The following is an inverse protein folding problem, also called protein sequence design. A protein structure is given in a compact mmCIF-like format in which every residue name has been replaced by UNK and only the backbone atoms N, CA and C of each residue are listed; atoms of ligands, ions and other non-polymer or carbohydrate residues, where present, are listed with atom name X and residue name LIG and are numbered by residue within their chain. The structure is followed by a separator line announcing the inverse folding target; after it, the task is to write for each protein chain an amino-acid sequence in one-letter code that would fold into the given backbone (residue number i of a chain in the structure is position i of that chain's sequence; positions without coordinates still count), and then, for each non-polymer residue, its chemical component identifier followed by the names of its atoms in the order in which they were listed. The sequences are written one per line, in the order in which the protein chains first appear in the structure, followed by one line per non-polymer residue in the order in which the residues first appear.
data_IF_009291729773
#
_entry.id   IF_009291729773
#
_cell.length_a   1.000
_cell.length_b   1.000
_cell.length_c   1.000
_cell.angle_alpha   90.00
_cell.angle_beta   90.00
_cell.angle_gamma   90.00
#
_symmetry.space_group_name_H-M   'P 1'
#
loop_
_entity.id
_entity.type
_entity.pdbx_description
1 polymer ?
#
# COMPACT_ATOMS: atom_id res chain seq x y z
N UNK A 1 20.14 35.80 -25.86
CA UNK A 1 19.88 34.25 -26.79
C UNK A 1 20.80 33.57 -27.81
N UNK A 2 21.07 32.55 -27.65
CA UNK A 2 22.69 32.39 -28.46
C UNK A 2 21.92 32.28 -29.80
N UNK A 3 22.34 32.57 -30.83
CA UNK A 3 22.31 32.35 -32.25
C UNK A 3 22.53 31.22 -32.45
N UNK A 4 23.47 30.21 -32.52
CA UNK A 4 23.33 29.04 -32.42
C UNK A 4 22.22 28.30 -32.05
N UNK A 5 21.44 28.51 -31.12
CA UNK A 5 20.61 27.92 -30.74
C UNK A 5 19.33 27.98 -31.67
N UNK A 6 19.26 29.13 -32.24
CA UNK A 6 18.30 29.65 -32.92
C UNK A 6 18.31 29.14 -34.77
N UNK A 7 19.27 29.27 -34.77
CA UNK A 7 19.90 28.74 -36.38
C UNK A 7 19.76 26.91 -36.18
N UNK A 8 20.09 26.23 -35.34
CA UNK A 8 20.14 25.11 -35.27
C UNK A 8 18.25 24.79 -35.05
N UNK A 9 17.39 25.55 -34.29
CA UNK A 9 16.08 25.19 -34.21
C UNK A 9 15.42 25.44 -35.99
N UNK A 10 15.81 26.72 -36.55
CA UNK A 10 14.87 26.67 -37.82
C UNK A 10 15.46 25.63 -38.72
N UNK A 11 16.54 25.23 -38.89
CA UNK A 11 17.43 24.45 -39.58
C UNK A 11 16.77 22.67 -39.41
N UNK A 12 16.40 22.56 -38.10
CA UNK A 12 15.23 21.00 -37.91
C UNK A 12 14.03 21.26 -38.39
N UNK A 13 13.82 22.14 -37.90
CA UNK A 13 11.58 22.56 -37.97
C UNK A 13 11.60 23.02 -38.73
N UNK A 14 12.46 23.60 -39.90
CA UNK A 14 12.10 24.76 -41.10
C UNK A 14 10.57 25.79 -40.76
N UNK A 15 10.97 26.09 -39.40
CA UNK A 15 10.02 27.06 -38.95
C UNK A 15 10.55 28.11 -38.40
N UNK A 16 10.50 29.46 -38.76
CA UNK A 16 10.78 30.67 -38.20
C UNK A 16 11.19 30.73 -36.85
N UNK A 17 11.76 30.85 -35.86
CA UNK A 17 11.54 31.01 -33.92
C UNK A 17 10.81 31.96 -33.86
N UNK A 18 10.64 32.82 -34.06
CA UNK A 18 10.01 34.14 -34.07
C UNK A 18 8.47 33.88 -34.22
N UNK A 19 8.37 32.68 -35.41
CA UNK A 19 6.65 32.50 -35.49
C UNK A 19 6.77 31.69 -34.75
N UNK A 20 7.28 30.55 -34.42
CA UNK A 20 6.98 29.40 -33.18
C UNK A 20 6.70 29.98 -32.28
N UNK A 21 7.23 31.35 -31.43
CA UNK A 21 7.07 31.80 -30.18
C UNK A 21 5.97 32.37 -29.99
N UNK A 22 5.82 33.35 -31.27
CA UNK A 22 4.80 33.92 -31.62
C UNK A 22 3.08 33.27 -31.22
N UNK A 23 2.75 32.01 -32.19
CA UNK A 23 2.38 30.99 -32.22
C UNK A 23 1.83 30.51 -30.78
N UNK A 24 3.03 30.42 -29.95
CA UNK A 24 3.25 29.80 -28.53
C UNK A 24 2.33 30.60 -27.42
N UNK A 25 2.77 31.94 -27.65
CA UNK A 25 2.52 33.19 -27.15
C UNK A 25 0.65 33.26 -27.07
N UNK A 26 0.20 33.15 -28.66
CA UNK A 26 -1.12 33.38 -29.11
C UNK A 26 -2.15 31.98 -28.34
N UNK A 27 -1.07 31.09 -28.12
CA UNK A 27 -2.06 29.83 -27.88
C UNK A 27 -1.84 29.55 -26.15
N UNK A 28 -0.76 30.40 -25.60
CA UNK A 28 -0.76 30.46 -23.86
C UNK A 28 -1.30 31.59 -23.74
N UNK A 29 -2.14 32.31 -23.82
CA UNK A 29 -2.98 33.74 -23.34
C UNK A 29 -3.81 33.87 -22.39
N UNK A 30 -4.17 32.77 -22.14
CA UNK A 30 -4.79 31.98 -20.81
C UNK A 30 -4.66 30.68 -20.57
N UNK A 31 -4.07 31.22 -18.68
CA UNK A 31 -4.16 29.52 -18.18
C UNK A 31 -5.24 28.99 -17.87
N UNK A 32 -6.12 28.35 -19.13
CA UNK A 32 -7.17 27.42 -18.89
C UNK A 32 -6.84 25.85 -18.61
N UNK A 33 -7.71 25.53 -18.46
CA UNK A 33 -8.31 23.79 -18.13
C UNK A 33 -7.24 23.01 -19.25
N UNK A 34 -7.13 23.84 -20.31
CA UNK A 34 -6.65 23.33 -21.71
C UNK A 34 -5.06 23.18 -21.57
N UNK A 35 -4.39 24.42 -21.24
CA UNK A 35 -3.08 23.92 -20.88
C UNK A 35 -2.20 22.95 -20.15
N UNK A 36 -3.46 22.90 -18.85
CA UNK A 36 -2.86 21.89 -17.75
C UNK A 36 -3.19 20.98 -18.39
N UNK A 37 -4.33 20.73 -19.00
CA UNK A 37 -4.40 19.40 -20.29
C UNK A 37 -3.02 19.06 -21.10
N UNK A 38 -2.70 20.15 -22.10
CA UNK A 38 -2.21 20.01 -22.66
C UNK A 38 -0.23 19.72 -22.06
N UNK A 39 0.14 20.04 -20.43
CA UNK A 39 0.88 19.95 -20.12
C UNK A 39 1.11 18.44 -19.67
N UNK A 40 -0.14 17.94 -18.79
CA UNK A 40 -0.63 16.16 -18.43
C UNK A 40 -0.25 15.51 -19.84
N UNK A 41 -0.73 15.93 -21.17
CA UNK A 41 -0.64 15.04 -22.47
C UNK A 41 1.02 14.90 -22.58
N UNK A 42 2.19 16.01 -22.48
CA UNK A 42 3.17 15.89 -22.65
C UNK A 42 4.24 14.98 -21.74
N UNK A 43 3.66 15.50 -20.52
CA UNK A 43 4.26 13.96 -19.12
C UNK A 43 3.84 13.13 -19.63
N UNK A 44 2.37 12.48 -20.14
CA UNK A 44 2.35 11.01 -20.29
C UNK A 44 2.47 10.30 -21.82
N UNK A 45 3.07 11.65 -22.64
CA UNK A 45 3.92 11.41 -23.31
C UNK A 45 5.59 10.80 -23.48
N UNK A 46 5.88 11.69 -22.27
CA UNK A 46 7.01 11.43 -21.83
C UNK A 46 7.61 10.24 -20.80
N UNK A 47 6.26 9.68 -20.35
CA UNK A 47 6.37 8.69 -19.46
C UNK A 47 6.27 7.20 -20.60
N UNK A 48 5.36 7.35 -21.82
CA UNK A 48 5.69 6.28 -22.34
C UNK A 48 6.70 6.12 -23.45
N UNK A 49 7.36 7.15 -23.85
CA UNK A 49 8.68 6.87 -24.21
C UNK A 49 9.64 6.34 -23.30
N UNK A 50 9.89 6.87 -21.63
CA UNK A 50 10.46 6.38 -21.09
C UNK A 50 10.55 4.77 -20.75
N UNK A 51 9.07 4.45 -21.00
CA UNK A 51 9.11 3.08 -20.31
C UNK A 51 9.25 2.38 -21.60
N UNK A 52 9.36 2.66 -22.96
CA UNK A 52 9.63 1.89 -24.05
C UNK A 52 11.34 2.11 -24.00
N UNK A 53 11.86 2.76 -23.72
CA UNK A 53 13.36 2.94 -23.64
C UNK A 53 13.58 1.43 -22.26
N UNK A 54 13.09 1.57 -21.30
CA UNK A 54 12.91 0.82 -20.48
C UNK A 54 12.86 -0.58 -20.52
N UNK A 55 11.81 -0.88 -21.72
CA UNK A 55 11.50 -2.50 -22.08
C UNK A 55 12.70 -2.57 -22.78
N UNK A 56 13.17 -1.94 -23.61
CA UNK A 56 14.72 -1.71 -24.68
C UNK A 56 15.56 -2.79 -24.00
N UNK A 57 15.66 -1.87 -23.03
CA UNK A 57 17.15 -1.66 -21.77
C UNK A 57 16.70 -3.23 -21.48
N UNK A 58 15.54 -3.85 -21.15
CA UNK A 58 15.78 -5.13 -20.50
C UNK A 58 15.54 -6.37 -21.30
N UNK A 59 15.36 -6.27 -22.63
CA UNK A 59 15.09 -6.79 -23.44
C UNK A 59 16.58 -7.40 -23.74
N UNK A 60 17.33 -6.31 -24.37
CA UNK A 60 18.91 -6.25 -24.09
C UNK A 60 19.75 -7.06 -23.35
N UNK A 61 19.53 -7.13 -21.96
CA UNK A 61 20.10 -7.29 -20.68
C UNK A 61 19.61 -8.74 -20.72
N UNK A 62 18.50 -9.09 -20.76
CA UNK A 62 17.76 -10.92 -20.99
C UNK A 62 18.24 -11.43 -21.81
N UNK A 63 18.98 -11.03 -22.99
CA UNK A 63 19.47 -11.50 -23.90
C UNK A 63 20.95 -12.04 -23.85
N UNK A 64 21.48 -11.39 -22.50
CA UNK A 64 22.64 -11.81 -21.98
C UNK A 64 22.89 -12.88 -21.02
N UNK A 65 23.16 -14.38 -21.04
CA UNK A 65 22.85 -15.33 -20.04
C UNK A 65 24.00 -14.58 -18.55
N UNK A 66 24.84 -13.96 -18.74
CA UNK A 66 25.40 -13.89 -17.77
C UNK A 66 25.08 -12.98 -16.84
N UNK A 67 23.62 -12.23 -17.01
CA UNK A 67 23.09 -11.12 -16.01
C UNK A 67 22.51 -12.02 -14.71
N UNK A 68 22.66 -11.21 -13.85
CA UNK A 68 21.82 -11.52 -12.83
C UNK A 68 20.28 -10.74 -12.79
N UNK A 69 19.06 -11.92 -12.79
CA UNK A 69 17.97 -12.29 -13.24
C UNK A 69 17.51 -10.91 -12.06
N UNK A 70 17.77 -11.00 -10.81
CA UNK A 70 17.49 -10.04 -9.37
C UNK A 70 17.95 -9.11 -9.57
N UNK A 71 18.95 -9.09 -9.92
CA UNK A 71 19.65 -7.35 -9.98
C UNK A 71 18.92 -6.53 -11.04
N UNK A 72 18.75 -7.22 -12.18
CA UNK A 72 17.80 -6.45 -13.65
C UNK A 72 16.61 -6.40 -13.12
N UNK A 73 15.66 -7.36 -12.33
CA UNK A 73 14.36 -7.34 -11.41
C UNK A 73 14.17 -5.91 -11.06
N UNK A 74 15.17 -5.85 -9.59
CA UNK A 74 15.20 -4.42 -9.26
C UNK A 74 15.50 -3.22 -9.64
N UNK A 75 16.41 -3.60 -10.69
CA UNK A 75 16.86 -2.15 -11.24
C UNK A 75 15.54 -1.66 -12.24
N UNK A 76 14.93 -2.52 -12.84
CA UNK A 76 13.85 -2.06 -13.87
C UNK A 76 12.65 -1.69 -12.75
N UNK A 77 12.64 -2.42 -11.52
CA UNK A 77 11.48 -2.07 -10.91
C UNK A 77 11.50 -0.26 -10.00
N UNK A 78 13.26 -0.15 -9.94
CA UNK A 78 13.30 0.99 -9.31
C UNK A 78 12.44 2.01 -10.23
N UNK A 79 13.25 1.88 -11.98
CA UNK A 79 12.93 2.88 -13.01
C UNK A 79 11.24 3.28 -12.84
N UNK A 80 10.23 2.05 -12.85
CA UNK A 80 8.84 2.29 -13.27
C UNK A 80 8.25 3.13 -11.91
N UNK A 81 8.75 2.53 -10.50
CA UNK A 81 8.23 3.24 -9.21
C UNK A 81 8.73 5.14 -9.80
N UNK A 82 10.05 5.51 -10.03
CA UNK A 82 10.55 6.56 -10.78
C UNK A 82 9.51 7.55 -11.66
N UNK A 83 9.18 6.72 -12.74
CA UNK A 83 7.99 7.19 -13.74
C UNK A 83 6.20 7.15 -12.98
N UNK A 84 6.52 6.36 -12.02
CA UNK A 84 4.88 6.19 -11.65
C UNK A 84 5.20 7.55 -10.40
N UNK A 85 5.76 8.05 -10.11
CA UNK A 85 5.81 9.00 -9.02
C UNK A 85 6.10 10.44 -9.90
N UNK A 86 6.65 10.53 -11.07
CA UNK A 86 6.63 11.33 -11.83
C UNK A 86 5.24 11.88 -12.66
N UNK A 87 4.58 10.78 -12.65
CA UNK A 87 2.82 10.85 -13.45
C UNK A 87 2.09 11.45 -12.14
N UNK A 88 2.78 11.04 -10.88
CA UNK A 88 1.31 11.20 -9.93
C UNK A 88 1.48 12.49 -9.75
N UNK A 89 2.42 13.03 -9.46
CA UNK A 89 3.13 14.16 -9.04
C UNK A 89 2.03 15.36 -10.24
N UNK A 90 1.75 14.85 -11.31
CA UNK A 90 0.93 15.49 -12.13
C UNK A 90 -0.34 15.73 -12.28
N UNK A 91 -1.21 13.88 -11.71
CA UNK A 91 -2.17 13.72 -11.31
C UNK A 91 -2.31 15.12 -9.60
N UNK A 92 -1.96 15.11 -8.84
CA UNK A 92 -2.16 15.81 -7.54
C UNK A 92 -1.82 17.25 -7.90
N UNK A 93 -0.83 17.80 -8.92
CA UNK A 93 -0.20 18.90 -8.78
C UNK A 93 -1.50 19.97 -9.83
N UNK A 94 -2.29 19.29 -10.41
CA UNK A 94 -3.01 20.05 -11.40
C UNK A 94 -4.87 20.35 -11.11
N UNK A 95 -5.02 19.53 -9.98
CA UNK A 95 -6.31 19.36 -9.79
C UNK A 95 -6.78 19.77 -8.28
N UNK A 96 -5.45 20.40 -7.28
CA UNK A 96 -6.10 20.42 -6.28
C UNK A 96 -5.12 21.36 -6.02
N UNK A 97 -5.18 22.85 -5.41
CA UNK A 97 -4.13 23.15 -4.81
C UNK A 97 -3.20 22.27 -3.63
N UNK A 98 -1.69 22.13 -3.74
CA UNK A 98 -1.50 21.24 -2.38
C UNK A 98 -1.35 22.28 -1.41
N UNK A 99 -2.11 23.93 -1.25
CA UNK A 99 -2.20 24.24 0.00
C UNK A 99 -3.65 24.67 0.06
N UNK A 100 -4.32 24.40 0.49
CA UNK A 100 -5.84 24.81 0.56
C UNK A 100 -5.62 25.74 2.13
N UNK A 101 -7.18 26.61 2.08
CA UNK A 101 -7.14 27.20 3.39
C UNK A 101 -7.63 26.23 4.59
N UNK A 102 -7.31 26.41 5.73
CA UNK A 102 -7.56 26.05 7.03
C UNK A 102 -9.76 25.92 7.04
N UNK A 103 -10.15 27.07 6.58
CA UNK A 103 -11.55 27.20 6.09
C UNK A 103 -12.34 26.01 4.93
N UNK A 104 -11.38 25.73 3.62
CA UNK A 104 -11.66 24.68 2.67
C UNK A 104 -11.13 23.52 3.51
N UNK A 105 -10.03 23.14 4.09
CA UNK A 105 -10.15 22.10 4.45
C UNK A 105 -11.43 21.47 5.40
N UNK A 106 -11.36 22.59 6.72
CA UNK A 106 -12.78 22.64 7.91
C UNK A 106 -14.23 22.08 6.82
N UNK A 107 -14.53 22.83 5.81
CA UNK A 107 -15.93 22.67 4.91
C UNK A 107 -15.41 21.22 4.21
N UNK A 108 -14.77 20.62 3.83
CA UNK A 108 -14.35 19.17 3.38
C UNK A 108 -14.54 18.22 4.56
N UNK A 109 -14.03 18.44 5.70
CA UNK A 109 -14.18 17.91 6.78
C UNK A 109 -16.16 17.84 7.09
N UNK A 110 -16.43 18.81 7.22
CA UNK A 110 -17.88 18.90 7.62
C UNK A 110 -18.88 18.06 6.83
N UNK A 111 -18.15 18.23 5.18
CA UNK A 111 -19.20 17.72 4.71
C UNK A 111 -18.77 15.77 5.08
N UNK A 112 -17.90 15.49 5.20
CA UNK A 112 -17.35 13.92 5.19
C UNK A 112 -18.16 13.36 6.29
N UNK A 113 -18.03 14.26 7.74
CA UNK A 113 -18.85 13.96 9.06
C UNK A 113 -20.41 13.65 8.83
N UNK A 114 -21.24 14.86 7.74
CA UNK A 114 -22.25 14.45 7.25
C UNK A 114 -22.48 13.55 6.77
N UNK A 115 -21.82 13.14 5.71
CA UNK A 115 -22.01 11.72 4.90
C UNK A 115 -22.22 10.30 5.84
N UNK A 116 -21.21 10.67 6.89
CA UNK A 116 -20.86 9.61 7.35
C UNK A 116 -22.31 9.40 8.51
N UNK A 117 -22.81 10.16 8.99
CA UNK A 117 -24.01 10.31 9.63
C UNK A 117 -25.41 10.01 9.05
N UNK A 118 -25.59 10.51 7.63
CA UNK A 118 -26.38 9.18 6.26
C UNK A 118 -26.31 8.11 6.39
N UNK A 119 -24.97 7.48 6.26
CA UNK A 119 -24.72 6.38 5.97
C UNK A 119 -24.93 5.00 7.12
N UNK A 120 -24.78 6.17 8.38
CA UNK A 120 -25.03 5.45 9.97
C UNK A 120 -24.45 4.03 9.84
N UNK A 121 -23.18 3.97 9.89
CA UNK A 121 -21.98 3.07 9.74
C UNK A 121 -20.81 3.58 11.21
N UNK A 122 -20.76 2.50 12.36
CA UNK A 122 -19.42 2.70 13.11
C UNK A 122 -18.51 2.46 12.18
N UNK A 123 -17.31 3.00 12.24
CA UNK A 123 -16.02 2.78 11.71
C UNK A 123 -16.23 1.27 11.38
N UNK A 124 -15.97 1.27 10.46
CA UNK A 124 -15.86 -0.46 9.29
C UNK A 124 -15.10 -1.63 9.73
N UNK A 125 -13.77 -0.90 10.85
CA UNK A 125 -13.02 -1.62 11.21
C UNK A 125 -12.91 -1.53 12.40
N UNK A 126 -12.84 -2.86 13.19
CA UNK A 126 -13.03 -2.74 14.83
C UNK A 126 -11.51 -3.42 15.68
N UNK A 127 -11.02 -3.10 16.36
CA UNK A 127 -9.81 -3.25 17.16
C UNK A 127 -10.03 -4.97 17.67
N UNK A 128 -11.64 -5.25 17.79
CA UNK A 128 -12.10 -6.34 18.46
C UNK A 128 -11.67 -6.31 20.17
N UNK A 129 -11.68 -5.18 20.48
CA UNK A 129 -11.78 -5.16 21.77
C UNK A 129 -12.14 -4.20 22.79
N UNK A 130 -13.25 -4.34 22.96
CA UNK A 130 -14.80 -3.42 23.04
C UNK A 130 -14.03 -2.24 23.71
N UNK A 131 -13.47 -2.10 25.00
CA UNK A 131 -13.05 -0.78 25.53
C UNK A 131 -11.61 -0.16 24.68
N UNK A 132 -10.83 -0.61 23.75
CA UNK A 132 -10.25 -0.10 22.72
C UNK A 132 -11.26 0.18 21.41
N UNK A 133 -12.19 -0.44 21.21
CA UNK A 133 -12.90 -0.08 20.20
C UNK A 133 -14.05 1.19 20.76
N UNK A 134 -14.05 1.35 21.86
CA UNK A 134 -14.78 2.32 22.59
C UNK A 134 -13.92 3.69 23.51
N UNK A 135 -12.62 3.83 23.07
CA UNK A 135 -12.20 4.65 23.21
C UNK A 135 -11.41 5.41 22.04
N UNK A 136 -11.26 4.29 20.69
CA UNK A 136 -10.42 4.57 20.28
C UNK A 136 -11.35 5.32 18.53
N UNK A 137 -12.74 4.57 18.89
CA UNK A 137 -13.56 4.78 17.87
C UNK A 137 -13.19 3.56 16.58
N UNK A 138 -12.59 2.75 16.73
CA UNK A 138 -12.04 1.25 15.71
C UNK A 138 -10.73 1.93 15.25
N UNK A 139 -10.60 1.01 14.16
CA UNK A 139 -9.38 1.65 13.40
C UNK A 139 -9.96 2.24 11.99
N UNK A 140 -9.21 3.98 12.08
CA UNK A 140 -9.23 4.95 10.47
C UNK A 140 -8.21 4.40 9.54
N UNK A 141 -8.66 4.41 8.61
CA UNK A 141 -7.67 4.23 7.30
C UNK A 141 -7.32 5.62 7.21
N UNK A 142 -5.75 5.18 6.78
CA UNK A 142 -4.36 5.72 5.98
C UNK A 142 -4.07 6.65 7.59
N UNK A 143 -4.06 5.67 8.69
CA UNK A 143 -3.53 6.51 9.93
C UNK A 143 -2.20 5.13 10.03
N UNK A 144 -1.24 5.59 10.71
CA UNK A 144 0.18 5.15 10.68
C UNK A 144 -0.04 4.67 12.49
N UNK A 145 -0.70 3.70 13.10
CA UNK A 145 -0.65 3.07 14.65
C UNK A 145 0.84 2.30 14.95
N UNK A 146 0.86 3.24 16.20
CA UNK A 146 2.55 2.31 16.87
C UNK A 146 1.94 1.79 18.08
N UNK A 147 2.44 0.77 18.14
CA UNK A 147 2.37 -0.43 19.54
C UNK A 147 3.35 -0.16 19.80
N UNK A 148 3.31 0.49 21.46
CA UNK A 148 4.58 0.33 21.72
C UNK A 148 4.92 -0.09 23.52
N UNK A 149 5.71 -1.27 23.71
CA UNK A 149 5.11 -1.99 25.02
C UNK A 149 6.73 -2.23 25.51
N UNK A 150 7.23 -3.06 26.42
CA UNK A 150 8.41 -3.73 27.09
C UNK A 150 8.37 -5.18 25.86
N UNK A 151 9.19 -5.34 25.88
CA UNK A 151 9.47 -7.50 25.84
C UNK A 151 8.63 -7.87 26.58
N UNK A 152 7.98 -8.72 26.38
CA UNK A 152 7.12 -10.05 27.27
C UNK A 152 5.61 -9.13 27.74
N UNK A 153 5.40 -7.80 27.27
CA UNK A 153 4.24 -7.46 27.65
C UNK A 153 3.08 -7.47 26.75
N UNK A 154 3.34 -9.22 25.62
CA UNK A 154 2.20 -8.98 25.19
C UNK A 154 1.74 -8.08 23.33
N UNK A 155 2.62 -7.54 22.98
CA UNK A 155 3.00 -6.54 22.05
C UNK A 155 2.01 -7.60 20.90
N UNK A 156 2.86 -8.88 20.49
CA UNK A 156 2.45 -9.83 19.38
C UNK A 156 1.09 -10.29 19.64
N UNK A 157 0.98 -10.44 20.41
CA UNK A 157 -0.22 -11.34 20.77
C UNK A 157 -1.29 -10.44 20.60
N UNK A 158 -1.50 -9.10 20.98
CA UNK A 158 -2.08 -8.07 20.54
C UNK A 158 -2.43 -7.83 19.57
N UNK A 159 -1.42 -7.47 18.80
CA UNK A 159 -1.62 -7.41 17.19
C UNK A 159 -2.16 -8.40 16.30
N UNK A 160 -1.51 -9.61 17.12
CA UNK A 160 -2.32 -11.07 16.02
C UNK A 160 -3.74 -11.28 16.16
N UNK A 161 -4.42 -10.76 17.59
CA UNK A 161 -5.70 -11.11 17.87
C UNK A 161 -6.48 -9.91 17.46
N UNK A 162 -5.88 -8.97 17.53
CA UNK A 162 -6.61 -7.49 16.50
C UNK A 162 -6.45 -7.88 14.70
N UNK A 163 -5.58 -8.29 14.11
CA UNK A 163 -5.54 -9.02 12.91
C UNK A 163 -6.63 -9.88 12.55
N UNK A 164 -6.78 -11.08 13.40
CA UNK A 164 -7.61 -12.18 13.32
C UNK A 164 -9.27 -11.57 13.67
N UNK A 165 -9.41 -10.65 14.31
CA UNK A 165 -10.29 -10.35 14.65
C UNK A 165 -10.95 -9.38 13.56
N UNK A 166 -10.26 -8.67 12.88
CA UNK A 166 -10.08 -7.71 11.04
C UNK A 166 -10.50 -8.76 9.70
N UNK A 167 -9.86 -9.77 10.36
CA UNK A 167 -9.71 -10.92 8.96
C UNK A 167 -10.97 -11.60 8.87
N UNK A 168 -11.86 -12.22 10.26
CA UNK A 168 -12.87 -12.87 10.67
C UNK A 168 -14.37 -11.68 10.29
N UNK A 169 -13.87 -10.60 10.27
CA UNK A 169 -14.82 -9.79 9.93
C UNK A 169 -14.79 -8.86 8.42
N UNK A 170 -13.94 -9.84 7.52
CA UNK A 170 -13.64 -10.12 6.08
C UNK A 170 -12.99 -8.73 5.15
N UNK A 171 -11.81 -8.42 6.62
CA UNK A 171 -10.67 -7.45 5.88
C UNK A 171 -10.00 -7.64 5.41
N UNK A 172 -9.01 -7.50 4.87
CA UNK A 172 -7.41 -7.91 4.21
C UNK A 172 -6.73 -7.59 4.95
N UNK A 173 -6.16 -8.22 5.88
CA UNK A 173 -4.68 -8.32 6.89
C UNK A 173 -3.47 -8.99 6.30
N UNK A 174 -2.60 -7.82 6.05
CA UNK A 174 -0.92 -8.58 6.01
C UNK A 174 -0.46 -8.64 7.17
N UNK A 175 0.09 -9.25 7.36
CA UNK A 175 0.65 -9.55 9.26
C UNK A 175 2.11 -9.70 9.17
N UNK A 176 3.11 -8.70 9.23
CA UNK A 176 4.56 -8.89 8.75
C UNK A 176 5.62 -9.50 10.31
N UNK A 177 5.61 -10.68 10.24
CA UNK A 177 6.68 -11.04 11.51
C UNK A 177 8.05 -10.82 10.98
N UNK A 178 8.62 -10.36 11.84
CA UNK A 178 9.95 -10.04 11.61
C UNK A 178 11.40 -10.68 12.80
N UNK A 179 10.16 -11.07 13.57
CA UNK A 179 11.45 -12.01 15.21
C UNK A 179 10.36 -13.27 15.42
N UNK A 180 9.43 -14.01 14.91
CA UNK A 180 8.68 -14.72 14.74
C UNK A 180 8.00 -15.86 13.57
N UNK A 181 9.05 -17.02 13.81
CA UNK A 181 8.45 -18.26 12.74
C UNK A 181 6.68 -17.81 12.95
N UNK A 182 6.27 -18.48 11.50
CA UNK A 182 4.87 -18.87 11.04
C UNK A 182 4.49 -20.10 11.85
N UNK A 183 5.44 -20.70 12.69
CA UNK A 183 4.75 -22.06 13.10
C UNK A 183 4.48 -21.57 14.89
N UNK A 184 5.05 -20.87 15.21
CA UNK A 184 4.74 -20.05 16.67
C UNK A 184 3.73 -19.35 16.59
N UNK A 185 3.69 -18.13 15.64
CA UNK A 185 2.40 -17.19 15.05
C UNK A 185 1.16 -18.22 15.08
N UNK A 186 1.34 -19.56 14.32
CA UNK A 186 -0.11 -20.59 13.88
C UNK A 186 -0.18 -20.87 15.01
N UNK A 187 0.55 -21.40 16.27
CA UNK A 187 0.07 -21.92 17.45
C UNK A 187 -0.38 -20.62 18.35
N UNK A 188 -0.46 -19.37 18.12
CA UNK A 188 -0.94 -18.32 18.42
C UNK A 188 -2.35 -18.21 18.52
N UNK A 189 -1.89 -17.91 16.49
CA UNK A 189 -3.97 -17.97 15.84
C UNK A 189 -4.66 -18.81 16.33
N UNK A 190 -4.58 -20.34 16.53
CA UNK A 190 -5.15 -21.68 16.77
C UNK A 190 -5.47 -21.45 18.26
N UNK A 191 -4.49 -21.02 19.43
CA UNK A 191 -5.40 -20.71 20.88
C UNK A 191 -5.93 -19.59 20.92
N UNK A 192 -5.67 -18.79 20.54
CA UNK A 192 -6.69 -17.49 20.44
C UNK A 192 -8.12 -18.06 19.83
N UNK A 193 -8.07 -18.52 18.93
CA UNK A 193 -9.79 -19.32 18.52
C UNK A 193 -10.18 -19.90 18.67
N UNK A 194 -9.55 -21.03 19.89
CA UNK A 194 -9.86 -22.08 20.72
C UNK A 194 -10.02 -21.26 22.06
N UNK A 195 -9.97 -20.06 22.78
CA UNK A 195 -10.10 -19.79 23.48
C UNK A 195 -11.96 -19.75 23.55
N UNK A 196 -12.65 -19.46 23.01
CA UNK A 196 -13.65 -19.31 23.52
C UNK A 196 -14.77 -20.62 22.93
N UNK A 197 -14.14 -21.84 22.51
CA UNK A 197 -14.21 -23.13 22.26
C UNK A 197 -14.16 -23.93 24.15
N UNK A 198 -15.21 -25.04 23.82
CA UNK A 198 -15.23 -26.18 25.31
C UNK A 198 -13.50 -26.84 25.04
N UNK A 199 -12.90 -26.83 23.75
CA UNK A 199 -11.12 -27.68 23.67
C UNK A 199 -10.41 -26.32 23.47
N UNK A 200 -10.21 -25.93 24.66
CA UNK A 200 -9.28 -24.75 24.71
C UNK A 200 -7.54 -25.56 24.86
N UNK A 201 -6.65 -24.86 24.11
CA UNK A 201 -5.06 -25.41 24.24
C UNK A 201 -4.27 -24.13 24.39
N UNK A 202 -3.71 -24.47 25.46
CA UNK A 202 -2.81 -23.71 25.82
C UNK A 202 -1.74 -23.60 24.83
N UNK A 203 -1.06 -22.45 24.49
CA UNK A 203 -0.21 -21.90 23.53
C UNK A 203 1.26 -22.98 23.68
N UNK A 204 1.41 -22.89 24.84
CA UNK A 204 2.65 -23.97 25.43
C UNK A 204 2.00 -25.69 24.82
N UNK A 205 0.82 -26.08 25.10
CA UNK A 205 0.77 -27.47 24.64
C UNK A 205 0.76 -27.68 23.14
N UNK A 206 -0.07 -26.40 21.74
CA UNK A 206 0.25 -26.92 20.97
C UNK A 206 1.67 -26.69 20.22
N UNK A 207 2.59 -25.98 21.13
CA UNK A 207 3.85 -25.78 20.50
C UNK A 207 4.64 -27.35 21.33
N UNK A 208 4.65 -27.95 22.26
CA UNK A 208 4.92 -29.45 23.01
C UNK A 208 4.25 -30.81 21.95
N UNK A 209 2.97 -30.62 21.44
CA UNK A 209 2.07 -31.90 20.93
C UNK A 209 1.28 -32.07 22.01
N UNK A 210 0.82 -31.87 23.70
CA UNK A 210 0.39 -32.40 24.33
C UNK A 210 -1.28 -31.81 23.93
N UNK A 211 -1.94 -32.00 22.81
CA UNK A 211 -3.12 -32.13 22.20
C UNK A 211 -4.08 -33.95 22.15
N UNK A 212 -4.89 -33.51 22.74
CA UNK A 212 -5.88 -34.91 22.51
C UNK A 212 -6.41 -35.13 21.00
N UNK A 213 -6.88 -36.01 21.06
CA UNK A 213 -7.60 -36.67 19.77
C UNK A 213 -9.00 -35.59 19.04
N UNK A 214 -9.61 -34.79 20.45
CA UNK A 214 -11.08 -34.34 20.41
C UNK A 214 -10.23 -32.86 19.81
N UNK A 215 -9.56 -32.66 20.61
CA UNK A 215 -8.61 -31.05 20.52
C UNK A 215 -8.02 -31.05 19.38
N UNK A 216 -7.54 -31.65 18.24
CA UNK A 216 -6.79 -32.20 17.04
C UNK A 216 -7.94 -32.10 15.89
N UNK A 217 -9.03 -32.93 16.22
CA UNK A 217 -10.18 -32.87 15.19
C UNK A 217 -10.61 -31.21 15.28
N UNK A 218 -10.89 -30.89 16.33
CA UNK A 218 -12.04 -29.26 16.43
C UNK A 218 -10.68 -28.43 15.71
N UNK A 219 -9.08 -28.53 16.27
CA UNK A 219 -8.33 -27.65 15.55
C UNK A 219 -8.32 -27.56 13.61
N UNK A 220 -8.65 -28.80 13.27
CA UNK A 220 -8.08 -29.12 11.91
C UNK A 220 -9.94 -28.60 11.37
N UNK A 221 -11.16 -28.60 11.92
CA UNK A 221 -11.59 -27.73 11.72
C UNK A 221 -12.08 -26.49 11.79
N UNK A 222 -10.70 -25.98 12.43
CA UNK A 222 -10.89 -24.17 12.17
C UNK A 222 -9.67 -23.97 11.58
N UNK A 223 -8.97 -25.07 11.27
CA UNK A 223 -7.81 -24.64 10.05
C UNK A 223 -8.65 -24.68 8.59
N UNK A 224 -9.58 -25.69 8.44
CA UNK A 224 -10.47 -25.75 7.12
C UNK A 224 -11.06 -24.27 7.23
N UNK A 225 -11.68 -23.50 8.19
CA UNK A 225 -12.49 -22.19 8.38
C UNK A 225 -11.37 -21.31 7.82
N UNK A 226 -9.97 -21.23 8.41
CA UNK A 226 -9.19 -20.57 8.14
C UNK A 226 -8.61 -20.21 6.66
N UNK A 227 -8.80 -21.19 6.04
CA UNK A 227 -8.13 -21.39 4.69
C UNK A 227 -9.29 -20.03 3.73
N UNK A 228 -10.31 -19.65 4.05
CA UNK A 228 -10.93 -18.22 3.58
C UNK A 228 -10.26 -17.15 4.01
N UNK A 229 -10.07 -17.03 4.82
CA UNK A 229 -9.62 -15.84 5.90
C UNK A 229 -8.53 -14.53 5.15
N UNK A 230 -8.88 -13.72 5.03
CA UNK A 230 -8.46 -12.88 4.03
C UNK A 230 -6.86 -11.76 5.11
N UNK A 231 -6.57 -12.96 5.66
CA UNK A 231 -5.15 -13.13 6.30
C UNK A 231 -3.96 -13.58 6.06
N UNK A 232 -2.99 -12.84 5.43
CA UNK A 232 -1.61 -12.99 5.56
C UNK A 232 -0.65 -13.05 6.00
N UNK A 233 0.34 -14.03 6.64
CA UNK A 233 1.62 -13.80 7.52
C UNK A 233 2.54 -13.91 6.29
N UNK A 234 3.61 -13.29 6.73
CA UNK A 234 5.21 -13.06 5.86
C UNK A 234 6.03 -13.31 6.91
N UNK A 235 6.77 -13.85 7.20
CA UNK A 235 8.22 -14.41 8.16
C UNK A 235 9.25 -14.12 7.84
N UNK A 236 9.37 -13.84 6.52
CA UNK A 236 10.73 -13.58 5.95
C UNK A 236 11.74 -12.37 6.83
N UNK A 237 12.92 -12.86 7.17
CA UNK A 237 13.79 -12.01 7.76
C UNK A 237 14.54 -10.63 7.18
N UNK A 238 13.75 -9.39 7.60
CA UNK A 238 14.38 -8.45 6.83
C UNK A 238 13.85 -7.97 5.52
N UNK A 239 12.09 -7.90 5.29
CA UNK A 239 12.25 -7.59 4.28
C UNK A 239 12.39 -5.95 3.71
N UNK A 240 12.93 -5.55 2.63
CA UNK A 240 13.04 -4.07 2.01
C UNK A 240 11.63 -3.96 2.28
N UNK A 241 11.42 -2.42 2.11
CA UNK A 241 9.98 -1.62 2.34
C UNK A 241 8.89 -1.69 1.33
N UNK A 242 9.93 -2.18 -0.18
CA UNK A 242 8.97 -2.46 -1.16
C UNK A 242 8.60 -3.34 -1.06
N UNK A 243 9.02 -4.25 -0.33
CA UNK A 243 8.20 -6.15 -0.43
C UNK A 243 7.14 -5.67 -0.07
N UNK A 244 7.34 -5.06 1.36
CA UNK A 244 5.95 -4.52 2.00
C UNK A 244 4.81 -4.49 1.55
N UNK A 245 5.09 -3.10 0.29
CA UNK A 245 4.24 -2.55 -0.42
C UNK A 245 3.52 -3.77 -2.00
N UNK A 246 4.70 -4.75 -1.82
CA UNK A 246 3.93 -5.43 -2.84
C UNK A 246 3.22 -6.60 -2.41
N UNK A 247 3.14 -7.16 -1.21
CA UNK A 247 2.33 -8.26 -0.66
C UNK A 247 0.89 -7.33 -0.55
N UNK A 248 1.28 -5.86 0.34
CA UNK A 248 -0.34 -5.13 0.57
C UNK A 248 -0.95 -4.96 -1.28
N UNK A 249 -0.36 -4.77 -1.89
CA UNK A 249 -0.85 -4.08 -3.33
C UNK A 249 -1.62 -5.40 -3.45
N UNK A 250 -1.20 -6.86 -3.80
CA UNK A 250 -1.61 -8.39 -3.75
C UNK A 250 -2.81 -8.37 -2.90
N UNK A 251 -2.78 -7.94 -2.25
CA UNK A 251 -4.10 -8.29 -0.86
C UNK A 251 -5.10 -7.33 -1.30
N UNK A 252 -4.80 -6.10 -1.65
CA UNK A 252 -5.61 -5.02 -2.00
C UNK A 252 -6.56 -4.97 -2.87
N UNK A 253 -5.52 -5.83 -4.63
CA UNK A 253 -6.78 -6.51 -5.56
C UNK A 253 -7.64 -8.07 -5.23
N UNK A 254 -7.71 -8.78 -4.09
CA UNK A 254 -7.95 -9.23 -3.66
C UNK A 254 -9.26 -9.30 -2.79
N UNK A 255 -9.23 -8.25 -2.25
CA UNK A 255 -9.94 -7.59 -1.31
C UNK A 255 -10.21 -6.21 -1.35
N UNK A 256 -11.36 -5.87 -1.21
CA UNK A 256 -11.57 -4.22 -1.42
C UNK A 256 -11.16 -3.01 0.24
N UNK A 257 -11.14 -3.94 1.02
CA UNK A 257 -10.85 -2.75 2.07
C UNK A 257 -9.58 -3.74 2.59
N UNK A 258 -8.38 -2.79 3.50
CA UNK A 258 -7.43 -3.31 4.04
C UNK A 258 -6.84 -2.52 5.17
N UNK A 259 -6.79 -3.08 6.48
CA UNK A 259 -5.32 -2.75 7.61
C UNK A 259 -4.07 -3.52 7.22
N UNK A 260 -2.92 -2.20 7.36
CA UNK A 260 -1.92 -2.85 7.49
C UNK A 260 -1.36 -2.48 9.38
N UNK A 261 -0.84 -3.49 9.60
CA UNK A 261 -0.48 -3.96 10.86
C UNK A 261 1.38 -3.42 10.87
N UNK A 262 1.69 -2.39 11.58
CA UNK A 262 3.25 -2.49 10.99
C UNK A 262 3.43 -2.48 12.61
N UNK A 263 4.89 -2.97 13.38
CA UNK A 263 6.09 -3.40 14.08
C UNK A 263 7.25 -2.68 13.65
N UNK A 264 7.24 -1.86 14.50
CA UNK A 264 8.85 -0.87 14.64
C UNK A 264 9.06 -1.34 16.11
N UNK A 265 10.24 -1.69 16.29
CA UNK A 265 11.16 -1.94 17.27
C UNK A 265 11.35 -0.78 17.83
N UNK A 266 11.01 -1.36 19.58
CA UNK A 266 11.79 -0.28 20.40
C UNK A 266 11.77 -1.74 21.93
#
# INVERSE_FOLDING_TARGET
MNAEIISHFESQTKISFSTYLNNLLTLASSISSEVINAARRVVQQWARITISQEAKALALHTSDPTCNTATLIRKSMQSFEDIISEVHLTKNQCTGSSCISIANAATTAMKSAEQQKKEGENPDIKWGLQSVDHLMGGVQLRELILIGARPSMGKTTFALSTALHMAMSGHGVAFFSLEMDREKLGARALSNLLYPSSSRIPYLNLIRGEINQEQYRISQGICEKLQDFPLIIDDRPSPGIMEFVHVANGLRNKHTKMVQLYRLLS
#
